data_IF_815069612152
#
_entry.id   IF_815069612152
#
_cell.length_a   1.000
_cell.length_b   1.000
_cell.length_c   1.000
_cell.angle_alpha   90.00
_cell.angle_beta   90.00
_cell.angle_gamma   90.00
#
_symmetry.space_group_name_H-M   'P 1'
#
loop_
_entity.id
_entity.type
_entity.pdbx_description
1 polymer ?
#
# COMPACT_ATOMS: atom_id res chain seq x y z
N UNK A 1 31.59 2.10 3.11
CA UNK A 1 29.98 2.40 2.25
C UNK A 1 30.15 3.37 1.83
N UNK A 2 29.93 3.52 0.21
CA UNK A 2 30.03 4.54 -0.80
C UNK A 2 28.05 5.20 -0.44
N UNK A 3 28.04 6.26 -0.90
CA UNK A 3 26.46 6.76 -1.02
C UNK A 3 25.91 6.13 -2.40
N UNK A 4 26.22 5.13 -2.85
CA UNK A 4 25.49 4.77 -3.98
C UNK A 4 25.64 3.36 -3.39
N UNK A 5 26.15 2.86 -2.60
CA UNK A 5 26.09 1.61 -2.06
C UNK A 5 25.20 1.20 -1.12
N UNK A 6 25.23 2.44 -0.30
CA UNK A 6 23.70 2.67 0.51
C UNK A 6 22.71 2.91 -0.18
N UNK A 7 22.35 3.44 -1.00
CA UNK A 7 21.23 3.61 -2.13
C UNK A 7 20.71 2.36 -2.60
N UNK A 8 21.70 1.65 -3.23
CA UNK A 8 21.37 -0.24 -3.52
C UNK A 8 21.29 -0.94 -2.73
N UNK A 9 22.10 -0.93 -1.66
CA UNK A 9 21.37 -2.03 -0.65
C UNK A 9 19.78 -1.73 0.23
N UNK A 10 19.21 -0.50 0.26
CA UNK A 10 18.02 -0.01 0.50
C UNK A 10 16.89 -0.43 -0.72
N UNK A 11 17.74 -0.18 -1.92
CA UNK A 11 16.97 -0.47 -3.12
C UNK A 11 16.44 -2.04 -2.90
N UNK A 12 17.75 -3.42 -2.31
CA UNK A 12 17.37 -4.09 -2.60
C UNK A 12 16.81 -4.72 -1.44
N UNK A 13 16.53 -3.55 0.08
CA UNK A 13 16.13 -4.51 1.10
C UNK A 13 14.55 -4.01 1.02
N UNK A 14 14.26 -2.61 0.57
CA UNK A 14 12.93 -2.29 0.47
C UNK A 14 12.25 -1.67 -0.15
N UNK A 15 12.56 -1.99 -1.53
CA UNK A 15 11.75 -1.46 -2.79
C UNK A 15 10.22 -2.16 -3.02
N UNK A 16 10.45 -3.51 -2.94
CA UNK A 16 9.69 -4.79 -3.42
C UNK A 16 8.60 -4.12 -2.02
N UNK A 17 8.59 -4.17 -1.36
CA UNK A 17 7.91 -3.87 0.18
C UNK A 17 7.03 -2.66 0.22
N UNK A 18 8.03 -1.48 -0.19
CA UNK A 18 7.13 -0.33 -0.45
C UNK A 18 6.18 -0.55 -1.69
N UNK A 19 6.47 -1.16 -2.61
CA UNK A 19 5.76 -1.03 -3.69
C UNK A 19 4.24 -1.57 -3.70
N UNK A 20 4.18 -2.96 -2.48
CA UNK A 20 3.19 -3.63 -2.31
C UNK A 20 2.53 -2.91 -0.94
N UNK A 21 2.93 -2.04 -0.38
CA UNK A 21 2.28 -1.30 0.64
C UNK A 21 1.45 0.18 -0.92
N UNK A 22 2.41 0.60 -1.20
CA UNK A 22 1.85 1.37 -1.34
C UNK A 22 0.40 0.96 -2.88
N UNK A 23 0.77 -0.42 -3.27
CA UNK A 23 -0.53 -0.91 -3.96
C UNK A 23 -1.65 -0.74 -3.36
N UNK A 24 -1.62 -1.79 -1.66
CA UNK A 24 -2.34 -1.63 -1.04
C UNK A 24 -3.85 -0.68 -1.20
N UNK A 25 -2.47 0.73 -1.41
CA UNK A 25 -3.02 2.34 -0.89
C UNK A 25 -4.23 2.61 -2.58
N UNK A 26 -2.79 2.57 -3.64
CA UNK A 26 -3.61 3.18 -4.59
C UNK A 26 -4.53 2.42 -5.42
N UNK A 27 -4.35 1.15 -5.28
CA UNK A 27 -4.94 0.09 -6.47
C UNK A 27 -4.22 -0.56 -7.70
N UNK A 28 -3.54 0.14 -7.67
CA UNK A 28 -2.69 0.31 -9.15
C UNK A 28 -1.05 0.14 -8.85
N UNK A 29 -0.76 -0.60 -9.67
CA UNK A 29 0.74 -1.27 -9.47
C UNK A 29 1.22 -0.46 -10.68
N UNK A 30 1.23 0.37 -11.56
CA UNK A 30 2.13 1.11 -12.08
C UNK A 30 2.15 2.73 -11.02
N UNK A 31 0.93 3.11 -10.23
CA UNK A 31 1.33 4.11 -9.66
C UNK A 31 1.93 3.81 -8.68
N UNK A 32 1.97 2.78 -7.87
CA UNK A 32 3.23 2.25 -7.16
C UNK A 32 4.36 1.85 -7.09
N UNK A 33 5.10 1.90 -8.01
CA UNK A 33 5.67 1.34 -8.86
C UNK A 33 6.20 2.85 -8.78
N UNK A 34 6.01 3.46 -9.99
CA UNK A 34 6.68 5.14 -9.86
C UNK A 34 6.50 5.84 -9.58
N UNK A 35 6.05 5.55 -7.98
CA UNK A 35 6.06 6.61 -6.74
C UNK A 35 7.13 6.19 -6.03
N UNK A 36 7.35 4.90 -5.55
CA UNK A 36 8.87 4.31 -5.39
C UNK A 36 9.78 4.70 -6.05
N UNK A 37 9.75 4.32 -7.45
CA UNK A 37 10.99 4.96 -8.58
C UNK A 37 11.57 6.14 -7.82
N UNK A 38 10.32 7.29 -8.04
CA UNK A 38 10.65 8.79 -7.40
C UNK A 38 11.01 9.20 -6.23
N UNK A 39 10.67 8.25 -5.22
CA UNK A 39 11.32 8.23 -4.20
C UNK A 39 13.14 8.36 -3.53
N UNK A 40 13.52 6.94 -5.01
CA UNK A 40 14.60 6.73 -4.71
C UNK A 40 15.26 7.40 -5.98
N UNK A 41 14.39 7.98 -7.01
CA UNK A 41 15.46 9.14 -7.28
C UNK A 41 15.87 10.29 -6.82
N UNK A 42 15.02 11.02 -5.89
CA UNK A 42 15.38 12.02 -5.35
C UNK A 42 16.34 11.28 -4.40
N UNK A 43 16.32 10.44 -3.71
CA UNK A 43 17.51 9.82 -2.71
C UNK A 43 18.80 9.84 -3.24
N UNK A 44 18.60 9.63 -4.89
CA UNK A 44 19.97 9.37 -5.89
C UNK A 44 20.24 11.31 -5.58
N UNK A 45 19.38 11.77 -6.11
CA UNK A 45 19.65 13.48 -6.04
C UNK A 45 20.23 14.22 -4.68
N UNK A 46 20.45 13.53 -3.92
CA UNK A 46 20.40 13.57 -2.29
C UNK A 46 21.18 12.92 -1.09
N UNK A 47 21.93 12.08 -1.87
CA UNK A 47 22.72 10.74 -0.81
C UNK A 47 23.17 11.57 0.77
N UNK A 48 23.74 12.33 0.56
CA UNK A 48 24.53 12.84 2.00
C UNK A 48 23.19 13.28 3.15
N UNK A 49 21.99 13.91 2.76
CA UNK A 49 21.00 13.58 3.30
C UNK A 49 20.15 12.65 3.66
N UNK A 50 20.09 11.60 2.53
CA UNK A 50 20.20 10.14 3.21
C UNK A 50 20.02 9.04 4.19
N UNK A 51 21.97 9.66 3.96
CA UNK A 51 23.07 9.07 4.79
C UNK A 51 22.73 10.04 6.92
N UNK A 52 22.20 10.83 6.62
CA UNK A 52 22.16 11.62 7.90
C UNK A 52 21.15 11.33 8.46
N UNK A 53 20.04 10.22 8.22
CA UNK A 53 18.82 10.53 8.78
C UNK A 53 18.75 8.63 9.32
N UNK A 54 18.09 8.76 10.61
CA UNK A 54 17.91 7.78 11.32
C UNK A 54 17.31 6.32 10.86
N UNK A 55 16.20 6.69 10.42
CA UNK A 55 15.59 5.54 9.22
C UNK A 55 15.24 5.99 7.73
N UNK A 56 16.25 5.78 6.74
CA UNK A 56 16.05 6.24 5.65
C UNK A 56 14.85 5.75 4.83
N UNK A 57 14.52 5.20 5.24
CA UNK A 57 13.12 3.75 4.51
C UNK A 57 11.66 4.46 5.04
N UNK A 58 11.75 4.73 6.10
CA UNK A 58 10.74 5.85 6.29
C UNK A 58 11.00 7.14 5.91
N UNK A 59 11.46 7.40 5.46
CA UNK A 59 11.49 8.84 4.85
C UNK A 59 11.01 8.50 3.43
N UNK A 60 11.47 7.32 2.71
CA UNK A 60 11.40 7.15 1.34
C UNK A 60 10.17 6.69 1.20
N UNK A 61 9.41 5.86 2.42
CA UNK A 61 8.06 5.91 2.12
C UNK A 61 7.31 7.23 2.50
N UNK A 62 7.47 7.72 3.36
CA UNK A 62 7.04 9.24 3.22
C UNK A 62 6.72 9.71 1.85
N UNK A 63 8.24 10.02 1.49
CA UNK A 63 8.44 10.65 0.03
C UNK A 63 7.55 9.74 -1.10
N UNK A 64 7.19 8.46 -1.03
CA UNK A 64 6.62 7.59 -2.03
C UNK A 64 5.36 8.10 -1.78
N UNK A 65 4.88 7.86 -0.81
CA UNK A 65 3.33 8.30 0.12
C UNK A 65 2.88 9.72 -0.33
N UNK A 66 3.54 10.52 -0.37
CA UNK A 66 3.41 12.26 -0.93
C UNK A 66 3.64 12.14 -2.81
N UNK A 67 4.33 11.51 -3.27
CA UNK A 67 4.19 11.32 -4.57
C UNK A 67 2.88 10.47 -5.13
N UNK A 68 1.94 9.35 -4.50
CA UNK A 68 1.49 8.90 -5.14
C UNK A 68 0.31 10.05 -4.65
N UNK A 69 0.37 10.23 -3.45
CA UNK A 69 -1.16 11.52 -3.22
C UNK A 69 -1.19 12.47 -4.08
N UNK A 70 -0.01 12.77 -4.23
CA UNK A 70 0.25 14.53 -5.45
C UNK A 70 -0.70 13.84 -6.83
N UNK A 71 0.21 12.51 -7.59
CA UNK A 71 -0.61 11.95 -8.45
C UNK A 71 -2.15 11.85 -8.52
N UNK A 72 -2.94 11.00 -7.47
CA UNK A 72 -3.84 10.62 -7.13
C UNK A 72 -4.77 11.86 -7.07
N UNK A 73 -4.39 13.24 -6.12
CA UNK A 73 -5.06 14.79 -6.46
C UNK A 73 -5.28 14.95 -7.62
N UNK A 74 -4.18 14.94 -8.84
CA UNK A 74 -3.99 15.13 -10.06
C UNK A 74 -5.27 14.18 -10.74
N UNK A 75 -5.28 13.47 -10.75
CA UNK A 75 -5.47 11.89 -11.04
C UNK A 75 -7.39 12.58 -10.79
N UNK A 76 -7.64 12.45 -9.93
CA UNK A 76 -9.04 13.09 -9.60
C UNK A 76 -9.78 14.40 -9.89
N UNK A 77 -8.79 15.66 -10.09
CA UNK A 77 -8.99 16.62 -10.98
C UNK A 77 -9.18 16.25 -12.65
N UNK A 78 -8.14 15.33 -13.14
CA UNK A 78 -8.13 15.04 -14.73
C UNK A 78 -9.40 13.99 -14.95
N UNK A 79 -9.73 13.10 -13.99
CA UNK A 79 -10.61 11.58 -14.48
C UNK A 79 -11.89 12.51 -14.15
N UNK A 80 -12.04 13.68 -13.16
CA UNK A 80 -13.19 14.65 -13.47
C UNK A 80 -13.32 15.58 -15.10
N UNK A 81 -12.14 15.61 -15.50
CA UNK A 81 -12.48 15.93 -16.89
C UNK A 81 -12.44 15.05 -17.71
N UNK A 82 -11.95 13.28 -17.16
CA UNK A 82 -11.81 12.64 -18.45
C UNK A 82 -12.74 10.98 -18.19
N UNK A 83 -13.99 11.33 -17.54
CA UNK A 83 -14.73 10.50 -17.19
C UNK A 83 -15.20 9.91 -18.60
N UNK A 84 -15.09 9.35 -19.09
CA UNK A 84 -15.23 8.54 -20.63
C UNK A 84 -14.65 7.48 -21.20
N UNK A 85 -13.73 7.21 -20.37
CA UNK A 85 -12.74 5.81 -20.92
C UNK A 85 -12.68 4.80 -19.81
N UNK A 86 -12.74 3.55 -19.53
CA UNK A 86 -12.92 2.38 -18.75
C UNK A 86 -11.55 2.27 -18.17
N UNK A 87 -11.83 1.14 -17.10
CA UNK A 87 -10.46 0.74 -16.07
C UNK A 87 -9.66 -0.08 -16.32
N UNK A 88 -8.05 -0.51 -15.72
CA UNK A 88 -6.90 -0.61 -15.98
C UNK A 88 -7.14 -2.55 -15.78
N UNK A 89 -6.46 -3.16 -15.73
CA UNK A 89 -5.75 -4.73 -15.85
C UNK A 89 -5.00 -4.75 -14.26
N UNK A 90 -5.10 -5.90 -14.03
CA UNK A 90 -4.82 -6.93 -12.37
C UNK A 90 -3.55 -7.37 -12.97
N UNK A 91 -2.67 -7.25 -12.03
CA UNK A 91 -0.99 -7.92 -12.15
C UNK A 91 -0.96 -8.99 -10.79
N UNK A 92 -0.01 -10.54 -11.15
CA UNK A 92 0.18 -11.73 -10.64
C UNK A 92 1.99 -11.63 -9.77
N UNK A 93 1.65 -12.36 -9.41
CA UNK A 93 2.70 -12.96 -8.57
C UNK A 93 3.68 -13.01 -7.00
N UNK A 94 2.64 -12.96 -6.15
CA UNK A 94 3.10 -13.15 -4.69
C UNK A 94 2.99 -14.56 -3.45
N UNK A 95 3.28 -14.68 -2.39
CA UNK A 95 3.39 -15.58 -1.48
C UNK A 95 1.67 -15.82 -1.18
N UNK A 96 1.34 -17.33 -0.72
CA UNK A 96 -0.22 -17.55 -0.91
C UNK A 96 -1.24 -16.33 0.25
N UNK A 97 -0.25 -16.18 1.23
CA UNK A 97 -1.23 -15.68 2.75
C UNK A 97 -1.12 -14.08 2.16
N UNK A 98 -0.03 -13.56 1.24
CA UNK A 98 0.19 -12.17 0.81
C UNK A 98 -1.10 -12.32 0.17
N UNK A 99 -1.04 -13.03 -0.85
CA UNK A 99 -2.19 -12.57 -1.98
C UNK A 99 -3.89 -12.70 -1.07
N UNK A 100 -3.43 -13.34 -0.15
CA UNK A 100 -4.93 -13.80 0.74
C UNK A 100 -5.26 -12.33 1.25
N UNK A 101 -4.29 -11.93 1.83
CA UNK A 101 -4.45 -10.77 2.76
C UNK A 101 -4.44 -8.95 1.53
N UNK A 102 -3.89 -9.31 0.23
CA UNK A 102 -4.54 -8.29 -0.17
C UNK A 102 -5.55 -8.32 -1.31
N UNK A 103 -6.33 -9.99 -1.66
CA UNK A 103 -7.40 -10.31 -1.86
C UNK A 103 -8.71 -9.47 -0.89
N UNK A 104 -8.31 -9.84 0.54
CA UNK A 104 -9.25 -9.65 1.44
C UNK A 104 -9.35 -7.67 1.75
N UNK A 105 -7.88 -7.26 1.50
CA UNK A 105 -8.00 -5.55 1.27
C UNK A 105 -8.61 -4.83 0.19
N UNK A 106 -8.85 -5.90 -0.74
CA UNK A 106 -8.97 -5.38 -2.16
C UNK A 106 -11.06 -5.16 -2.41
N UNK A 107 -11.29 -6.42 -1.48
CA UNK A 107 -13.03 -6.50 -0.82
C UNK A 107 -13.00 -5.27 -0.63
N UNK A 108 -12.50 -4.61 0.73
CA UNK A 108 -12.88 -3.59 1.24
C UNK A 108 -13.71 -2.06 0.69
N UNK A 109 -14.31 -1.84 0.89
CA UNK A 109 -14.43 -0.42 0.63
C UNK A 109 -13.23 0.47 -0.35
N UNK A 110 -12.89 1.73 -0.50
CA UNK A 110 -11.52 2.26 -1.22
C UNK A 110 -11.30 3.32 0.06
N UNK A 111 -12.22 3.53 0.95
CA UNK A 111 -11.89 4.74 1.90
C UNK A 111 -11.24 3.69 2.93
N UNK A 112 -11.70 2.46 3.29
CA UNK A 112 -11.72 1.51 4.30
C UNK A 112 -9.98 0.78 4.05
N UNK A 113 -9.99 0.10 3.37
CA UNK A 113 -8.42 -0.28 2.65
C UNK A 113 -7.66 1.07 2.65
N UNK A 114 -7.69 1.96 2.29
CA UNK A 114 -7.02 3.33 1.95
C UNK A 114 -6.47 3.43 3.41
N UNK A 115 -7.35 3.57 4.59
CA UNK A 115 -7.09 3.75 6.22
C UNK A 115 -6.25 2.88 6.73
N UNK A 116 -6.95 1.83 6.46
CA UNK A 116 -5.81 0.57 6.98
C UNK A 116 -4.14 0.51 6.37
N UNK A 117 -4.57 -0.01 5.02
CA UNK A 117 -3.14 0.45 4.51
C UNK A 117 -2.04 1.10 5.23
N UNK A 118 -2.43 3.04 4.57
CA UNK A 118 -1.61 3.76 5.03
C UNK A 118 -1.51 3.72 6.94
N UNK A 119 -2.24 3.17 7.51
CA UNK A 119 -2.02 3.08 9.16
C UNK A 119 -0.96 2.00 9.42
N UNK A 120 -1.25 0.69 9.03
CA UNK A 120 -0.73 -0.38 9.52
C UNK A 120 0.16 -1.14 8.37
N UNK A 121 0.34 -0.32 7.54
CA UNK A 121 0.92 -0.99 6.53
C UNK A 121 2.62 -0.38 6.32
N UNK A 122 1.84 0.88 5.92
CA UNK A 122 2.86 2.02 6.00
C UNK A 122 3.17 3.03 7.49
N UNK A 123 2.62 2.66 8.80
CA UNK A 123 3.43 3.04 9.34
C UNK A 123 2.37 4.63 10.10
N UNK A 124 1.92 5.38 9.42
CA UNK A 124 1.52 6.51 9.19
C UNK A 124 0.49 6.91 10.56
N UNK A 125 0.78 7.39 11.53
CA UNK A 125 -0.32 8.36 12.81
C UNK A 125 -1.34 8.51 11.99
N UNK A 126 -2.59 8.33 12.63
CA UNK A 126 -4.16 8.69 12.37
C UNK A 126 -3.93 10.28 11.45
N UNK A 127 -2.97 11.45 12.03
CA UNK A 127 -3.52 12.70 11.61
C UNK A 127 -2.49 12.43 10.38
N UNK A 128 -1.54 12.07 10.28
CA UNK A 128 -1.07 11.90 8.51
C UNK A 128 -1.74 10.94 7.68
N UNK A 129 -2.34 9.88 8.06
CA UNK A 129 -3.71 9.42 7.27
C UNK A 129 -4.38 10.15 6.80
N UNK A 130 -4.95 11.35 7.87
CA UNK A 130 -6.32 12.77 8.00
C UNK A 130 -5.99 12.93 6.73
N UNK A 131 -4.55 13.53 7.06
CA UNK A 131 -4.22 14.89 6.02
C UNK A 131 -4.05 14.16 4.75
N UNK A 132 -3.40 12.94 3.88
CA UNK A 132 -3.22 12.07 3.25
C UNK A 132 -4.30 12.38 2.33
N UNK A 133 -5.56 11.35 3.15
CA UNK A 133 -6.91 11.21 2.40
C UNK A 133 -7.77 12.56 2.92
N UNK A 134 -7.30 13.76 2.53
CA UNK A 134 -8.30 15.24 2.68
C UNK A 134 -9.67 14.66 3.68
N UNK A 135 -9.40 13.92 4.94
CA UNK A 135 -10.78 13.53 5.72
C UNK A 135 -10.20 14.36 6.97
N UNK A 136 -11.32 14.24 8.00
CA UNK A 136 -11.17 14.57 9.33
C UNK A 136 -10.38 13.14 10.50
N UNK A 137 -9.53 13.32 11.21
CA UNK A 137 -9.09 12.23 11.95
C UNK A 137 -9.93 10.97 12.77
N UNK A 138 -11.30 11.95 12.90
CA UNK A 138 -12.57 10.97 13.46
C UNK A 138 -13.04 10.35 12.41
N UNK A 139 -13.10 10.39 11.01
CA UNK A 139 -13.31 9.80 9.91
C UNK A 139 -12.28 8.73 9.71
N UNK A 140 -10.92 9.15 9.98
CA UNK A 140 -9.75 8.09 9.67
C UNK A 140 -10.04 6.68 10.91
N UNK A 141 -10.36 7.69 11.92
CA UNK A 141 -10.44 6.44 13.14
C UNK A 141 -11.72 5.35 12.72
N UNK A 142 -12.76 5.71 12.53
CA UNK A 142 -14.03 5.31 12.09
C UNK A 142 -13.84 4.33 10.62
N UNK A 143 -12.99 4.45 9.80
CA UNK A 143 -13.10 3.81 8.32
C UNK A 143 -11.53 2.76 9.40
N UNK A 144 -11.13 2.66 9.91
CA UNK A 144 -9.91 1.83 10.77
C UNK A 144 -11.06 0.78 11.46
N UNK A 145 -11.50 1.24 11.98
CA UNK A 145 -12.89 0.42 12.80
C UNK A 145 -13.20 -0.30 12.40
N UNK A 146 -14.14 0.19 11.30
CA UNK A 146 -14.95 -0.71 10.15
C UNK A 146 -14.37 -2.02 9.95
N UNK A 147 -13.12 -0.98 8.82
CA UNK A 147 -12.36 -1.81 7.77
C UNK A 147 -11.73 -3.23 9.09
N UNK A 148 -11.56 -3.07 9.99
CA UNK A 148 -10.83 -3.98 10.97
C UNK A 148 -11.82 -5.26 11.15
N UNK A 149 -12.91 -4.37 11.45
CA UNK A 149 -14.30 -5.77 11.26
C UNK A 149 -14.63 -6.34 10.91
N UNK A 150 -14.36 -5.46 9.29
CA UNK A 150 -14.95 -6.35 7.69
C UNK A 150 -13.75 -7.07 7.44
N UNK A 151 -12.15 -6.77 7.56
CA UNK A 151 -10.88 -7.62 7.17
C UNK A 151 -11.10 -9.05 8.52
N UNK A 152 -11.40 -8.82 9.33
CA UNK A 152 -11.14 -10.14 10.47
C UNK A 152 -12.59 -11.59 9.73
N UNK A 153 -13.58 -10.84 9.34
CA UNK A 153 -14.74 -11.63 9.02
C UNK A 153 -14.12 -12.07 7.72
N UNK A 154 -13.57 -11.64 6.74
CA UNK A 154 -13.22 -12.11 5.20
C UNK A 154 -11.98 -13.40 5.41
N UNK A 155 -11.10 -12.88 6.48
CA UNK A 155 -9.95 -13.47 6.73
C UNK A 155 -10.68 -15.28 7.84
N UNK A 156 -11.69 -14.70 8.58
CA UNK A 156 -12.39 -15.75 8.99
C UNK A 156 -13.30 -17.15 7.97
N UNK A 157 -13.91 -16.38 6.80
CA UNK A 157 -14.43 -17.01 6.04
C UNK A 157 -13.14 -17.65 4.97
N UNK A 158 -12.10 -17.25 4.68
CA UNK A 158 -11.16 -17.77 3.62
C UNK A 158 -10.35 -19.15 4.56
N UNK A 159 -10.40 -19.35 6.18
CA UNK A 159 -9.74 -20.01 6.93
C UNK A 159 -10.59 -21.45 7.13
N UNK A 160 -11.73 -20.71 7.06
CA UNK A 160 -13.14 -21.98 7.20
C UNK A 160 -13.24 -22.52 5.76
N UNK A 161 -12.95 -22.02 4.81
CA UNK A 161 -12.86 -22.72 3.28
C UNK A 161 -11.84 -23.72 2.94
N UNK A 162 -10.61 -23.25 3.90
CA UNK A 162 -9.86 -23.98 3.02
C UNK A 162 -9.39 -25.38 4.58
N UNK A 163 -10.06 -25.17 5.27
CA UNK A 163 -10.32 -26.45 6.61
C UNK A 163 -11.08 -27.43 5.76
N UNK A 164 -11.82 -27.23 4.64
CA UNK A 164 -13.38 -27.92 4.54
C UNK A 164 -12.35 -28.65 3.29
N UNK A 165 -11.88 -28.00 2.45
CA UNK A 165 -11.08 -29.15 1.42
C UNK A 165 -10.11 -29.86 1.71
N UNK A 166 -9.83 -29.97 3.13
CA UNK A 166 -8.38 -30.83 4.17
C UNK A 166 -9.93 -32.39 4.59
N UNK A 167 -11.19 -32.40 3.83
CA UNK A 167 -11.79 -33.58 4.99
C UNK A 167 -12.59 -34.61 3.51
N UNK A 168 -12.24 -34.28 2.41
CA UNK A 168 -12.89 -35.35 1.46
C UNK A 168 -11.98 -36.41 1.67
N UNK A 169 -13.15 -37.46 2.14
CA UNK A 169 -13.10 -38.36 2.70
C UNK A 169 -12.52 -39.24 2.00
N UNK A 170 -11.15 -40.37 2.74
CA UNK A 170 -10.45 -41.58 2.61
C UNK A 170 -11.23 -42.40 3.03
N UNK A 171 -12.43 -42.69 2.13
CA UNK A 171 -13.49 -44.31 2.47
C UNK A 171 -13.35 -44.77 1.08
N UNK A 172 -12.94 -45.66 0.65
CA UNK A 172 -13.23 -46.62 0.33
C UNK A 172 -12.44 -47.33 -0.88
#
# INVERSE_FOLDING_TARGET
>A
MSDGELISELYAGCFRRLVVQLYAVTGDLSEAQEAVQEAFTRALAAPRRLAGLDNPEAWLRRVAVNVARSRHRRRRVLDTLLRRLGPPPTVADRSPEHLALLAALRALPEGQRQALALHYLLDLPVDEVAVTLGVSPGTVKSRLSRGRQALAALLADSDTADTSIGRIDVRS
#
